data_IF_585780609317
#
_entry.id   IF_585780609317
#
_cell.length_a   1.000
_cell.length_b   1.000
_cell.length_c   1.000
_cell.angle_alpha   90.00
_cell.angle_beta   90.00
_cell.angle_gamma   90.00
#
_symmetry.space_group_name_H-M   'P 1'
#
loop_
_entity.id
_entity.type
_entity.pdbx_description
1 polymer ?
#
# COMPACT_ATOMS: atom_id res chain seq x y z
N UNK A 1 -5.32 42.13 -6.80
CA UNK A 1 -4.78 40.70 -7.83
C UNK A 1 -5.59 39.46 -6.52
N UNK A 2 -6.71 39.84 -7.20
CA UNK A 2 -7.13 37.86 -5.84
C UNK A 2 -6.25 36.81 -6.56
N UNK A 3 -5.92 36.30 -5.34
CA UNK A 3 -5.02 35.10 -5.43
C UNK A 3 -6.49 33.56 -4.44
N UNK A 4 -6.23 33.41 -6.14
CA UNK A 4 -7.13 31.79 -5.86
C UNK A 4 -6.21 30.72 -5.47
N UNK A 5 -6.12 30.46 -4.42
CA UNK A 5 -5.79 29.32 -3.50
C UNK A 5 -6.60 28.38 -3.80
N UNK A 6 -6.91 27.40 -4.94
CA UNK A 6 -7.45 26.15 -4.70
C UNK A 6 -7.01 25.38 -4.11
N UNK A 7 -7.10 25.43 -2.85
CA UNK A 7 -6.55 24.46 -1.74
C UNK A 7 -7.71 23.26 -1.95
N UNK A 8 -7.21 22.20 -3.17
CA UNK A 8 -8.07 21.05 -2.97
C UNK A 8 -7.80 20.14 -1.59
N UNK A 9 -9.21 20.38 -1.33
CA UNK A 9 -8.75 19.90 0.60
C UNK A 9 -8.29 18.29 0.48
N UNK A 10 -6.78 17.88 0.88
CA UNK A 10 -6.48 16.79 0.98
C UNK A 10 -7.52 15.63 2.02
N UNK A 11 -8.37 15.12 1.68
CA UNK A 11 -9.16 13.67 2.00
C UNK A 11 -7.98 12.73 2.80
N UNK A 12 -8.09 12.58 3.70
CA UNK A 12 -6.86 11.68 4.21
C UNK A 12 -7.49 10.04 4.59
N UNK A 13 -8.82 10.28 4.48
CA UNK A 13 -9.60 9.33 4.28
C UNK A 13 -9.90 8.46 5.62
N UNK A 14 -10.24 9.43 6.62
CA UNK A 14 -10.30 9.12 7.76
C UNK A 14 -10.08 10.27 8.69
N UNK A 15 -11.33 10.48 9.91
CA UNK A 15 -11.42 11.64 10.52
C UNK A 15 -12.64 12.45 10.87
N UNK A 16 -12.92 13.33 11.60
CA UNK A 16 -14.02 14.09 11.38
C UNK A 16 -14.76 14.96 10.54
N UNK A 17 -13.78 14.73 9.69
CA UNK A 17 -14.07 15.33 8.06
C UNK A 17 -15.25 13.92 7.50
N UNK A 18 -14.56 12.72 7.99
CA UNK A 18 -16.18 11.87 7.02
C UNK A 18 -17.17 11.94 7.52
N UNK A 19 -17.67 12.12 6.70
CA UNK A 19 -19.30 11.72 6.22
C UNK A 19 -19.78 10.83 5.85
N UNK A 20 -20.99 10.06 6.14
CA UNK A 20 -21.54 9.11 5.91
C UNK A 20 -22.54 9.56 4.48
N UNK A 21 -22.05 8.71 3.55
CA UNK A 21 -22.14 8.97 1.84
C UNK A 21 -24.09 8.59 2.77
N UNK A 22 -25.08 8.40 3.09
CA UNK A 22 -26.05 8.00 2.92
C UNK A 22 -26.88 7.33 2.61
N UNK A 23 -26.01 6.08 1.52
CA UNK A 23 -26.47 5.30 0.41
C UNK A 23 -27.32 4.55 1.27
N UNK A 24 -28.48 4.33 0.50
CA UNK A 24 -29.24 2.78 0.47
C UNK A 24 -29.20 1.56 0.14
N UNK A 25 -29.14 0.59 0.03
CA UNK A 25 -28.50 -0.93 0.44
C UNK A 25 -28.22 -1.46 -1.38
N UNK A 26 -29.11 -1.10 -2.02
CA UNK A 26 -29.33 -1.02 -3.53
C UNK A 26 -27.95 -0.04 -4.28
N UNK A 27 -27.28 1.23 -3.30
CA UNK A 27 -26.69 2.32 -3.65
C UNK A 27 -25.33 1.98 -3.19
N UNK A 28 -25.10 0.97 -2.50
CA UNK A 28 -24.15 0.60 -1.31
C UNK A 28 -23.44 -0.81 -2.40
N UNK A 29 -24.41 -1.19 -2.36
CA UNK A 29 -23.88 -2.84 -3.19
C UNK A 29 -23.18 -2.32 -4.80
N UNK A 30 -24.38 -1.31 -5.41
CA UNK A 30 -23.42 -0.94 -6.72
C UNK A 30 -22.16 -0.12 -6.49
N UNK A 31 -21.78 0.90 -5.71
CA UNK A 31 -20.96 1.32 -4.89
C UNK A 31 -19.42 0.26 -4.81
N UNK A 32 -19.75 -0.66 -3.83
CA UNK A 32 -18.87 -1.40 -3.60
C UNK A 32 -18.55 -2.40 -5.41
N UNK A 33 -19.21 -2.31 -6.31
CA UNK A 33 -19.13 -3.31 -7.19
C UNK A 33 -18.53 -2.26 -8.13
N UNK A 34 -18.87 -1.35 -7.92
CA UNK A 34 -18.26 -0.30 -9.03
C UNK A 34 -16.29 -0.27 -8.40
N UNK A 35 -16.21 -0.30 -7.34
CA UNK A 35 -15.33 0.20 -6.37
C UNK A 35 -14.18 -1.30 -6.49
N UNK A 36 -14.86 -2.79 -6.76
CA UNK A 36 -14.25 -3.75 -7.31
C UNK A 36 -14.03 -3.92 -8.40
N UNK A 37 -14.60 -3.42 -9.63
CA UNK A 37 -14.32 -3.44 -10.82
C UNK A 37 -12.92 -2.85 -11.06
N UNK A 38 -12.57 -1.50 -10.20
CA UNK A 38 -11.81 -0.75 -10.98
C UNK A 38 -10.87 -1.06 -10.00
N UNK A 39 -10.89 -2.17 -9.05
CA UNK A 39 -9.44 -2.64 -8.09
C UNK A 39 -9.23 -3.62 -9.02
N UNK A 40 -10.00 -4.05 -9.90
CA UNK A 40 -9.79 -5.92 -10.43
C UNK A 40 -9.09 -5.20 -11.73
N UNK A 41 -9.54 -3.81 -12.17
CA UNK A 41 -8.91 -3.51 -13.36
C UNK A 41 -7.24 -2.84 -13.13
N UNK A 42 -6.74 -2.49 -12.02
CA UNK A 42 -5.34 -2.45 -11.51
C UNK A 42 -4.71 -3.93 -10.98
N UNK A 43 -5.85 -5.29 -10.97
CA UNK A 43 -4.90 -6.47 -10.87
C UNK A 43 -4.86 -6.58 -12.56
N UNK A 44 -5.50 -6.34 -13.67
CA UNK A 44 -5.27 -6.39 -14.80
C UNK A 44 -4.43 -5.71 -15.82
N UNK A 45 -3.80 -4.41 -14.64
CA UNK A 45 -2.73 -3.24 -15.52
C UNK A 45 -1.70 -3.84 -15.15
N UNK A 46 -1.26 -4.54 -14.19
CA UNK A 46 -0.22 -5.73 -13.53
C UNK A 46 0.15 -6.21 -15.15
N UNK A 47 0.70 -5.56 -15.86
CA UNK A 47 1.48 -6.45 -17.01
C UNK A 47 2.47 -7.80 -16.55
N UNK A 48 2.19 -9.32 -16.41
CA UNK A 48 2.54 -10.36 -16.20
C UNK A 48 4.10 -10.44 -16.28
N UNK A 49 4.55 -8.99 -17.38
CA UNK A 49 6.05 -9.27 -17.01
C UNK A 49 7.03 -9.31 -15.79
N UNK A 50 7.38 -9.78 -15.32
CA UNK A 50 7.77 -10.46 -14.02
C UNK A 50 8.83 -8.84 -13.75
N UNK A 51 8.63 -8.01 -12.98
CA UNK A 51 9.29 -7.20 -12.23
C UNK A 51 10.78 -7.89 -11.87
N UNK A 52 11.97 -7.01 -12.59
CA UNK A 52 12.99 -7.87 -12.24
C UNK A 52 13.28 -7.64 -10.76
N UNK A 53 13.81 -9.13 -10.04
CA UNK A 53 13.97 -9.34 -8.83
C UNK A 53 14.87 -8.01 -8.01
N UNK A 54 14.55 -7.28 -7.47
CA UNK A 54 15.81 -6.10 -7.00
C UNK A 54 16.74 -7.22 -6.07
N UNK A 55 16.58 -8.08 -5.81
CA UNK A 55 17.23 -8.71 -4.56
C UNK A 55 18.70 -8.60 -4.59
N UNK A 56 19.11 -9.56 -5.90
CA UNK A 56 20.28 -9.70 -6.50
C UNK A 56 20.97 -7.98 -5.83
N UNK A 57 20.43 -6.92 -6.43
CA UNK A 57 21.20 -6.10 -6.42
C UNK A 57 21.27 -5.60 -4.47
N UNK A 58 20.35 -5.63 -4.05
CA UNK A 58 20.34 -5.09 -2.62
C UNK A 58 21.60 -6.23 -1.97
N UNK A 59 21.52 -7.23 -2.68
CA UNK A 59 22.78 -8.18 -1.59
C UNK A 59 24.21 -7.32 -2.38
N UNK A 60 24.41 -7.02 -3.24
CA UNK A 60 25.29 -6.69 -3.88
C UNK A 60 25.59 -5.04 -3.15
N UNK A 61 24.60 -4.41 -3.24
CA UNK A 61 24.91 -2.84 -2.08
C UNK A 61 24.80 -3.50 -0.65
N UNK A 62 24.51 -4.35 -0.18
CA UNK A 62 24.78 -4.69 1.33
C UNK A 62 26.20 -5.32 1.52
N UNK A 63 26.94 -5.80 0.57
CA UNK A 63 28.09 -6.39 0.44
C UNK A 63 28.72 -4.88 0.39
N UNK A 64 28.94 -4.18 -0.44
CA UNK A 64 29.71 -2.96 -0.83
C UNK A 64 29.61 -1.69 0.29
N UNK A 65 28.52 -2.27 1.14
CA UNK A 65 28.49 -1.61 2.52
C UNK A 65 27.60 -0.49 2.20
N UNK A 66 26.96 -0.09 0.99
CA UNK A 66 25.91 1.24 0.79
C UNK A 66 24.50 1.11 1.73
N UNK A 67 23.73 -0.35 1.81
CA UNK A 67 22.92 -0.28 2.42
C UNK A 67 23.08 -1.40 3.95
N UNK A 68 22.28 -1.56 4.54
CA UNK A 68 22.07 -2.45 5.63
C UNK A 68 20.81 -3.36 5.36
N UNK A 69 20.81 -4.52 5.04
CA UNK A 69 19.61 -5.45 4.42
C UNK A 69 19.19 -6.28 6.04
N UNK A 70 17.93 -5.45 6.54
CA UNK A 70 17.44 -6.56 8.09
C UNK A 70 16.42 -7.70 7.46
N UNK A 71 17.12 -8.47 7.46
CA UNK A 71 16.27 -9.84 7.74
C UNK A 71 14.83 -9.92 8.79
N UNK A 72 14.03 -10.57 7.53
CA UNK A 72 13.12 -11.33 8.50
C UNK A 72 13.37 -12.87 8.98
N UNK A 73 13.25 -12.89 10.64
CA UNK A 73 13.44 -14.01 11.53
C UNK A 73 12.56 -14.10 12.22
N UNK A 74 12.35 -15.75 13.08
CA UNK A 74 11.64 -16.00 13.93
C UNK A 74 10.95 -14.96 14.76
N UNK A 75 12.23 -13.98 15.18
CA UNK A 75 11.69 -13.30 16.55
C UNK A 75 10.68 -12.27 16.17
N UNK A 76 10.70 -11.90 14.41
CA UNK A 76 9.43 -11.06 14.41
C UNK A 76 8.35 -11.93 13.56
N UNK A 77 7.73 -12.99 14.93
CA UNK A 77 6.92 -13.44 14.93
C UNK A 77 5.84 -13.41 12.72
N UNK A 78 6.58 -13.91 11.63
CA UNK A 78 6.58 -13.76 10.57
C UNK A 78 5.03 -14.38 9.75
N UNK A 79 4.36 -13.95 9.44
CA UNK A 79 3.25 -14.26 8.64
C UNK A 79 3.67 -14.13 7.20
N UNK A 80 3.34 -15.70 6.37
CA UNK A 80 3.26 -15.64 4.79
C UNK A 80 1.37 -14.84 4.21
N UNK A 81 1.42 -13.61 3.36
CA UNK A 81 0.38 -12.85 3.27
C UNK A 81 0.38 -13.02 1.42
N UNK A 82 -0.83 -13.16 0.69
CA UNK A 82 -0.68 -12.53 -0.63
C UNK A 82 -0.62 -11.40 -1.04
N UNK A 83 0.35 -10.80 -1.92
CA UNK A 83 0.43 -9.35 -2.30
C UNK A 83 -0.85 -9.24 -3.03
N UNK A 84 -0.93 -7.93 -3.72
CA UNK A 84 -1.92 -7.37 -4.94
C UNK A 84 -1.73 -8.08 -6.25
N UNK A 85 -0.49 -8.81 -6.43
CA UNK A 85 0.35 -8.92 -7.37
C UNK A 85 0.25 -10.77 -7.38
N UNK A 86 -0.92 -11.47 -6.17
CA UNK A 86 -1.01 -12.77 -6.37
C UNK A 86 0.42 -13.35 -5.29
N UNK A 87 2.04 -12.57 -5.29
CA UNK A 87 2.75 -13.52 -4.82
C UNK A 87 2.59 -13.58 -3.19
N UNK A 88 3.34 -14.94 -3.10
CA UNK A 88 3.80 -14.98 -1.30
C UNK A 88 4.42 -14.29 -1.03
N UNK A 89 4.11 -13.05 0.10
CA UNK A 89 5.42 -12.65 0.95
C UNK A 89 5.52 -13.02 2.10
N UNK A 90 6.41 -13.17 2.78
CA UNK A 90 6.95 -13.43 4.39
C UNK A 90 7.31 -11.57 4.75
N UNK A 91 6.05 -11.79 5.88
CA UNK A 91 6.14 -10.32 6.48
C UNK A 91 6.22 -10.12 8.19
N UNK A 92 7.18 -9.19 8.62
CA UNK A 92 7.29 -9.02 9.91
C UNK A 92 5.26 -8.77 10.33
N UNK A 93 5.42 -9.15 11.58
CA UNK A 93 3.96 -8.79 12.28
C UNK A 93 4.40 -7.86 13.76
N UNK A 94 5.40 -8.08 14.17
CA UNK A 94 6.09 -7.05 15.37
C UNK A 94 7.23 -6.39 15.01
N UNK A 95 7.86 -5.47 15.87
CA UNK A 95 9.27 -4.67 15.51
C UNK A 95 9.01 -3.85 14.36
N UNK A 96 7.61 -3.22 14.12
CA UNK A 96 7.85 -2.75 12.49
C UNK A 96 8.10 -1.11 12.91
N UNK A 97 8.72 -0.76 11.86
CA UNK A 97 9.38 0.43 12.03
C UNK A 97 8.42 1.46 12.11
N UNK A 98 8.14 1.84 13.06
CA UNK A 98 6.87 3.26 13.34
C UNK A 98 7.96 4.06 12.49
N UNK A 99 7.04 4.77 11.55
CA UNK A 99 7.37 5.59 10.60
C UNK A 99 6.93 6.84 11.59
N UNK A 100 7.99 7.85 12.19
CA UNK A 100 7.82 9.50 12.49
C UNK A 100 6.86 10.03 11.78
N UNK A 101 5.44 10.27 11.88
CA UNK A 101 5.30 11.28 11.21
C UNK A 101 6.10 12.88 11.04
N UNK A 102 6.30 13.06 10.14
CA UNK A 102 6.92 14.17 10.24
C UNK A 102 6.08 15.52 10.88
N UNK A 103 6.59 15.81 11.88
CA UNK A 103 5.92 16.80 12.87
C UNK A 103 5.92 18.12 11.96
#
# INVERSE_FOLDING_TARGET
>A
MDDNHNDQERFTGHGAEWRNAGLNEDQANAATSWVEAKVDRRAMMVNKERVEDVRDIMWQLEKDGEIIVHRVDEQHEPEMVKTLYGWDKKIPTNQLWHHKSCG
#
